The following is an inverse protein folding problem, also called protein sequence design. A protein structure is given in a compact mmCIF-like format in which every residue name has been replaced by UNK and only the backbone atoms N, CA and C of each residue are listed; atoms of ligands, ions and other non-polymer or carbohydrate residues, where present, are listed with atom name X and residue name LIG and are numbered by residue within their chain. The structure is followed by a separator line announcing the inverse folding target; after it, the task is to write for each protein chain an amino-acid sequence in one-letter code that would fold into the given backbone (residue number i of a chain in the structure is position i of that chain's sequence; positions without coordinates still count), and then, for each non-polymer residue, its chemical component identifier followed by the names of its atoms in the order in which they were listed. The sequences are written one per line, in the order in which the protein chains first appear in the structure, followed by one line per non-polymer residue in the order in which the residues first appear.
data_IF_744304152410
#
_entry.id   IF_744304152410
#
_cell.length_a   1.000
_cell.length_b   1.000
_cell.length_c   1.000
_cell.angle_alpha   90.00
_cell.angle_beta   90.00
_cell.angle_gamma   90.00
#
_symmetry.space_group_name_H-M   'P 1'
#
loop_
_entity.id
_entity.type
_entity.pdbx_description
1 polymer ?
#
# COMPACT_ATOMS: atom_id res chain seq x y z
N UNK A 1 27.58 47.03 -39.65
CA UNK A 1 26.20 47.39 -39.89
C UNK A 1 25.37 46.60 -39.14
N UNK A 2 24.44 46.33 -38.23
CA UNK A 2 24.34 46.91 -37.24
C UNK A 2 24.51 45.79 -35.94
N UNK A 3 25.68 45.83 -35.19
CA UNK A 3 25.54 44.61 -33.85
C UNK A 3 24.47 44.94 -32.59
N UNK A 4 23.72 44.56 -32.37
CA UNK A 4 22.90 44.66 -31.14
C UNK A 4 23.93 44.33 -30.10
N UNK A 5 24.09 45.29 -29.50
CA UNK A 5 24.58 44.88 -27.58
C UNK A 5 23.66 44.50 -26.74
N UNK A 6 23.44 43.58 -26.04
CA UNK A 6 22.53 43.02 -25.44
C UNK A 6 23.52 42.89 -23.97
N UNK A 7 23.75 43.92 -23.24
CA UNK A 7 24.03 44.01 -22.19
C UNK A 7 23.01 43.45 -20.83
N UNK A 8 23.46 42.80 -19.97
CA UNK A 8 23.28 41.71 -19.27
C UNK A 8 23.54 41.86 -17.95
N UNK A 9 23.03 42.85 -16.83
CA UNK A 9 23.79 43.66 -15.56
C UNK A 9 23.56 42.27 -14.77
N UNK A 10 24.93 42.07 -13.89
CA UNK A 10 24.83 41.38 -12.83
C UNK A 10 24.48 42.53 -11.33
N UNK A 11 23.39 41.64 -10.77
CA UNK A 11 23.17 42.07 -9.65
C UNK A 11 23.27 41.23 -8.43
N UNK A 12 24.30 40.71 -7.80
CA UNK A 12 24.53 40.99 -6.15
C UNK A 12 23.71 39.94 -5.35
N UNK A 13 24.44 39.40 -4.34
CA UNK A 13 24.53 38.53 -3.37
C UNK A 13 23.77 39.49 -2.08
N UNK A 14 22.80 38.66 -1.70
CA UNK A 14 21.86 39.12 -0.32
C UNK A 14 22.07 37.79 0.37
N UNK A 15 22.82 37.57 1.07
CA UNK A 15 22.98 37.01 2.34
C UNK A 15 21.86 36.73 3.16
N UNK A 16 20.87 36.05 3.39
CA UNK A 16 19.65 36.45 4.93
C UNK A 16 19.68 35.12 5.36
N UNK A 17 20.38 34.76 6.69
CA UNK A 17 20.25 33.67 7.19
C UNK A 17 18.86 33.74 8.28
N UNK A 18 18.20 32.82 7.58
CA UNK A 18 16.63 32.15 8.38
C UNK A 18 17.17 31.55 9.19
N UNK A 19 17.07 31.75 10.20
CA UNK A 19 16.93 31.09 11.69
C UNK A 19 15.29 30.71 11.54
N UNK A 20 15.42 29.05 10.72
CA UNK A 20 15.03 28.37 11.59
C UNK A 20 14.27 27.81 12.60
N UNK A 21 13.21 28.25 13.21
CA UNK A 21 12.89 27.94 14.93
C UNK A 21 13.01 26.59 14.54
N UNK A 22 12.97 26.13 15.54
CA UNK A 22 12.95 24.79 16.05
C UNK A 22 11.93 24.40 17.37
N UNK A 23 10.57 25.03 16.75
CA UNK A 23 9.21 25.04 17.27
C UNK A 23 8.75 23.80 17.12
N UNK A 24 8.24 23.46 17.47
CA UNK A 24 7.58 21.44 17.82
C UNK A 24 6.83 21.81 17.11
N UNK A 25 5.97 21.77 16.35
CA UNK A 25 4.74 22.10 15.58
C UNK A 25 3.69 21.35 16.04
N UNK A 26 4.12 20.07 17.15
CA UNK A 26 2.86 19.27 18.03
C UNK A 26 2.95 19.27 19.12
N UNK A 27 2.18 20.12 20.41
CA UNK A 27 2.48 19.80 21.59
C UNK A 27 1.55 18.58 21.56
N UNK A 28 2.41 17.64 22.90
CA UNK A 28 2.97 16.48 22.90
C UNK A 28 1.83 15.56 23.21
N UNK A 29 0.24 15.48 23.45
CA UNK A 29 -0.60 15.41 23.81
C UNK A 29 -1.53 13.72 23.08
N UNK A 30 -0.65 13.66 22.03
CA UNK A 30 -1.53 12.44 21.12
C UNK A 30 -0.07 11.84 21.19
N UNK A 31 1.06 11.96 22.17
CA UNK A 31 1.93 10.67 22.32
C UNK A 31 0.99 9.47 22.87
N UNK A 32 0.72 8.76 22.72
CA UNK A 32 0.27 7.30 23.16
C UNK A 32 1.36 7.21 24.06
N UNK A 33 0.60 7.49 25.10
CA UNK A 33 1.83 7.04 26.98
C UNK A 33 2.23 5.61 26.24
N UNK A 34 3.35 5.16 26.13
CA UNK A 34 3.64 4.01 25.84
C UNK A 34 3.50 3.67 27.64
N UNK A 35 2.81 2.56 27.46
CA UNK A 35 2.50 2.00 28.77
C UNK A 35 3.61 1.99 29.89
N UNK A 36 3.35 2.25 31.40
CA UNK A 36 4.70 1.67 32.18
C UNK A 36 4.94 -0.38 31.96
N UNK A 37 6.41 -0.78 32.39
CA UNK A 37 6.26 -1.36 31.88
C UNK A 37 5.65 -2.47 32.90
N UNK A 38 5.07 -3.78 32.73
CA UNK A 38 4.20 -4.08 33.75
C UNK A 38 2.54 -4.90 33.34
N UNK A 39 2.10 -3.79 32.42
CA UNK A 39 0.86 -4.29 32.04
C UNK A 39 0.29 -5.64 31.09
N UNK A 40 -1.02 -6.03 31.58
CA UNK A 40 -1.05 -7.29 30.87
C UNK A 40 -0.88 -7.33 29.39
N UNK A 41 -0.86 -8.79 28.91
CA UNK A 41 -0.35 -8.66 27.52
C UNK A 41 -0.61 -7.83 26.49
N UNK A 42 0.71 -7.62 25.88
CA UNK A 42 0.38 -6.66 24.50
C UNK A 42 -0.40 -7.96 23.65
N UNK A 43 -1.06 -7.44 23.00
CA UNK A 43 -2.16 -8.10 21.78
C UNK A 43 -1.47 -8.28 20.91
N UNK A 44 -1.36 -9.60 20.40
CA UNK A 44 -0.78 -10.01 19.48
C UNK A 44 -1.55 -10.24 18.28
N UNK A 45 -1.35 -9.09 17.33
CA UNK A 45 -1.65 -9.74 15.76
C UNK A 45 -0.95 -10.22 14.89
N UNK A 46 -1.53 -11.83 15.13
CA UNK A 46 -0.26 -12.44 13.24
C UNK A 46 -1.25 -12.18 12.71
N UNK A 47 0.16 -12.24 11.42
CA UNK A 47 -0.34 -11.60 10.43
C UNK A 47 0.35 -12.76 9.50
N UNK A 48 -0.41 -13.57 8.57
CA UNK A 48 0.92 -14.70 6.88
C UNK A 48 1.25 -13.78 6.58
N UNK A 49 2.18 -14.20 5.85
CA UNK A 49 2.68 -13.79 4.43
C UNK A 49 3.49 -14.78 3.80
N UNK A 50 2.44 -15.04 2.64
CA UNK A 50 3.04 -16.49 2.05
C UNK A 50 3.87 -16.43 1.34
N UNK A 51 4.02 -14.77 0.34
CA UNK A 51 5.06 -14.77 -0.49
C UNK A 51 6.35 -13.69 -0.03
N UNK A 52 7.26 -14.00 -0.82
CA UNK A 52 8.31 -13.16 -0.88
C UNK A 52 8.04 -11.67 -1.85
N UNK A 53 8.53 -10.69 -1.05
CA UNK A 53 8.33 -9.57 -2.12
C UNK A 53 9.13 -9.79 -3.25
N UNK A 54 8.66 -9.06 -4.59
CA UNK A 54 8.59 -9.14 -5.57
C UNK A 54 10.04 -7.90 -6.04
N UNK A 55 10.88 -9.04 -6.68
CA UNK A 55 12.42 -8.03 -6.70
C UNK A 55 12.29 -7.12 -7.69
N UNK A 56 12.48 -5.87 -7.60
CA UNK A 56 12.16 -4.73 -8.56
C UNK A 56 12.77 -5.16 -10.13
N UNK A 57 13.64 -5.70 -9.80
CA UNK A 57 14.58 -6.48 -11.59
C UNK A 57 13.05 -7.19 -12.01
N UNK A 58 12.06 -7.96 -11.34
CA UNK A 58 11.38 -8.54 -11.76
C UNK A 58 9.90 -7.32 -12.48
N UNK A 59 9.64 -6.83 -11.76
CA UNK A 59 8.86 -5.22 -12.16
C UNK A 59 9.54 -4.51 -12.97
N UNK A 60 10.65 -4.51 -12.95
CA UNK A 60 11.35 -3.87 -14.56
C UNK A 60 11.20 -4.65 -15.62
N UNK A 61 11.19 -5.90 -15.76
CA UNK A 61 11.14 -6.89 -16.72
C UNK A 61 10.36 -7.11 -17.62
N UNK A 62 8.74 -6.93 -16.45
CA UNK A 62 7.30 -6.83 -17.25
C UNK A 62 6.97 -5.98 -17.90
N UNK A 63 7.76 -3.84 -17.68
CA UNK A 63 6.87 -3.40 -17.81
C UNK A 63 7.40 -3.52 -19.52
N UNK A 64 8.19 -3.60 -20.04
CA UNK A 64 8.12 -3.20 -21.92
C UNK A 64 6.49 -4.02 -22.37
N UNK A 65 6.45 -4.71 -21.91
CA UNK A 65 4.93 -5.91 -21.84
C UNK A 65 3.80 -5.06 -21.75
N UNK A 66 3.35 -5.01 -20.44
CA UNK A 66 2.73 -4.10 -19.85
C UNK A 66 2.41 -3.25 -19.68
N UNK A 67 3.01 -2.38 -20.52
CA UNK A 67 2.88 -0.70 -20.92
C UNK A 67 3.67 -0.69 -22.70
N UNK A 68 2.97 -1.66 -23.58
CA UNK A 68 3.62 -1.60 -25.09
C UNK A 68 3.77 -0.68 -25.76
N UNK A 69 2.48 0.67 -25.27
CA UNK A 69 2.33 1.92 -25.84
C UNK A 69 2.45 2.87 -25.11
N UNK A 70 3.46 2.29 -24.55
CA UNK A 70 3.63 3.53 -23.00
C UNK A 70 3.00 4.34 -23.04
N UNK A 71 3.23 6.29 -22.81
CA UNK A 71 2.38 6.90 -21.97
C UNK A 71 0.87 7.12 -23.03
N UNK A 72 0.05 6.21 -24.26
CA UNK A 72 -0.63 5.70 -24.68
C UNK A 72 -1.32 4.34 -24.55
N UNK A 73 -0.82 4.12 -23.75
CA UNK A 73 -1.44 2.32 -22.66
C UNK A 73 -2.92 3.09 -22.06
N UNK A 74 -3.89 2.29 -22.30
CA UNK A 74 -5.22 2.47 -21.87
C UNK A 74 -5.50 1.29 -21.21
N UNK A 75 -7.12 1.59 -21.11
CA UNK A 75 -8.34 0.44 -21.28
C UNK A 75 -8.06 -0.70 -19.72
N UNK A 76 -8.74 -1.28 -19.15
CA UNK A 76 -8.33 -2.61 -18.62
C UNK A 76 -7.74 -3.85 -19.35
N UNK A 77 -7.24 -4.75 -18.61
CA UNK A 77 -7.02 -5.89 -19.22
C UNK A 77 -7.77 -6.73 -19.99
N UNK A 78 -9.18 -6.99 -19.61
CA UNK A 78 -10.11 -7.48 -20.36
C UNK A 78 -10.36 -7.04 -21.84
N UNK A 79 -10.35 -5.43 -21.81
CA UNK A 79 -10.76 -4.83 -23.37
C UNK A 79 -9.51 -4.92 -23.88
N UNK A 80 -8.42 -5.43 -23.62
CA UNK A 80 -7.46 -5.50 -24.70
C UNK A 80 -7.61 -6.33 -25.54
N UNK A 81 -6.17 -6.46 -26.84
CA UNK A 81 -6.31 -7.40 -27.78
C UNK A 81 -5.79 -8.83 -26.81
N UNK A 82 -6.87 -9.93 -27.23
CA UNK A 82 -6.51 -11.39 -26.85
C UNK A 82 -5.26 -12.16 -26.87
N UNK A 83 -4.55 -11.17 -27.70
CA UNK A 83 -3.25 -11.94 -27.64
C UNK A 83 -2.12 -11.75 -26.82
N UNK A 84 -2.54 -10.60 -26.20
CA UNK A 84 -1.39 -9.91 -24.30
C UNK A 84 -1.66 -10.96 -23.66
N UNK A 85 -2.92 -11.14 -23.34
CA UNK A 85 -3.14 -12.26 -21.69
C UNK A 85 -1.51 -12.79 -22.08
N UNK A 86 -2.15 -13.85 -23.12
CA UNK A 86 -0.78 -15.27 -22.95
C UNK A 86 0.39 -14.66 -22.48
N UNK A 87 0.82 -13.61 -23.40
CA UNK A 87 2.44 -12.98 -23.26
C UNK A 87 2.86 -12.96 -21.96
N UNK A 88 1.53 -11.92 -20.99
CA UNK A 88 1.74 -11.81 -20.14
C UNK A 88 1.79 -12.66 -18.60
N UNK A 89 1.25 -13.66 -18.87
CA UNK A 89 1.13 -15.11 -18.20
C UNK A 89 2.06 -15.92 -18.46
N UNK A 90 2.51 -15.70 -19.64
CA UNK A 90 4.11 -16.39 -20.17
C UNK A 90 5.18 -16.24 -19.46
N UNK A 91 5.39 -14.49 -19.35
CA UNK A 91 6.51 -13.46 -18.90
C UNK A 91 6.46 -13.98 -17.09
N UNK A 92 5.32 -13.72 -16.42
CA UNK A 92 4.82 -13.80 -15.34
C UNK A 92 5.32 -14.79 -14.65
N UNK A 93 4.93 -15.51 -15.58
CA UNK A 93 5.50 -17.27 -14.79
C UNK A 93 6.99 -16.84 -14.65
N UNK A 94 7.74 -16.72 -15.93
CA UNK A 94 9.24 -16.48 -16.11
C UNK A 94 9.89 -15.92 -15.04
N UNK A 95 9.06 -15.05 -14.44
CA UNK A 95 9.49 -14.40 -13.24
C UNK A 95 8.84 -14.24 -12.26
N UNK A 96 8.09 -15.63 -11.93
CA UNK A 96 7.31 -15.74 -10.35
C UNK A 96 6.64 -14.85 -9.94
N UNK A 97 6.04 -13.74 -10.81
CA UNK A 97 5.05 -12.95 -10.46
C UNK A 97 3.60 -13.23 -10.78
N UNK A 98 2.76 -13.32 -9.73
CA UNK A 98 1.61 -13.22 -9.80
C UNK A 98 0.81 -12.25 -10.91
N UNK A 99 -0.44 -12.90 -11.94
CA UNK A 99 -0.44 -12.29 -12.73
C UNK A 99 -1.33 -10.80 -12.48
N UNK A 100 -2.11 -10.73 -11.23
CA UNK A 100 -2.68 -9.91 -10.33
C UNK A 100 -1.78 -8.69 -10.21
N UNK A 101 -0.61 -9.17 -9.52
CA UNK A 101 0.14 -8.26 -8.94
C UNK A 101 1.03 -7.50 -10.63
N UNK A 102 1.18 -8.29 -11.45
CA UNK A 102 1.49 -7.69 -12.95
C UNK A 102 0.61 -6.77 -13.25
N UNK A 103 -1.22 -7.16 -13.10
CA UNK A 103 -1.84 -6.00 -13.66
C UNK A 103 -2.31 -5.24 -13.00
N UNK A 104 -1.90 -5.27 -11.39
CA UNK A 104 -2.01 -3.93 -10.93
C UNK A 104 -0.98 -2.99 -11.03
N UNK A 105 0.10 -3.38 -11.11
CA UNK A 105 1.50 -2.92 -11.34
C UNK A 105 1.04 -1.83 -12.88
N UNK A 106 0.67 -2.55 -13.68
CA UNK A 106 0.52 -2.26 -14.94
C UNK A 106 -0.65 -0.85 -15.24
N UNK A 107 -1.58 -0.91 -14.42
CA UNK A 107 -2.68 -0.27 -14.01
C UNK A 107 -1.97 1.12 -13.08
N UNK A 108 -1.09 1.24 -12.50
CA UNK A 108 -0.57 2.32 -11.73
C UNK A 108 0.79 2.80 -12.77
N UNK A 109 1.30 2.13 -13.20
CA UNK A 109 2.08 2.78 -14.67
C UNK A 109 1.59 3.89 -14.95
N UNK A 110 0.41 3.16 -15.81
CA UNK A 110 -0.60 4.16 -16.86
C UNK A 110 -1.21 5.12 -16.23
N UNK A 111 -1.55 4.99 -14.49
CA UNK A 111 -1.63 6.03 -13.98
C UNK A 111 -0.52 7.67 -13.88
N UNK A 112 0.46 6.78 -13.66
CA UNK A 112 1.73 7.53 -14.04
C UNK A 112 2.36 8.35 -14.74
N UNK A 113 2.08 7.74 -15.85
CA UNK A 113 2.36 8.01 -17.36
C UNK A 113 1.62 9.08 -17.51
N UNK A 114 -0.10 9.37 -16.91
CA UNK A 114 -1.28 10.19 -17.24
C UNK A 114 -1.58 10.81 -16.33
N UNK A 115 -0.89 11.75 -15.40
CA UNK A 115 -1.04 12.17 -14.05
C UNK A 115 -2.02 13.56 -14.15
N UNK A 116 -2.50 13.89 -15.65
CA UNK A 116 -3.94 15.11 -15.40
C UNK A 116 -5.32 14.13 -16.12
N UNK A 117 -5.09 13.18 -16.47
CA UNK A 117 -5.92 12.04 -16.54
C UNK A 117 -6.76 11.31 -15.56
N UNK A 118 -8.30 11.36 -15.23
CA UNK A 118 -8.84 10.20 -14.50
C UNK A 118 -8.53 8.97 -14.71
N UNK A 119 -9.38 8.22 -13.87
CA UNK A 119 -9.28 6.48 -14.27
C UNK A 119 -10.53 5.99 -14.89
N UNK A 120 -11.24 6.96 -15.21
CA UNK A 120 -12.31 6.76 -16.13
C UNK A 120 -11.76 7.36 -17.29
N UNK A 121 -11.30 8.59 -17.61
CA UNK A 121 -11.09 8.93 -18.90
C UNK A 121 -9.35 8.17 -19.46
N UNK A 122 -9.11 7.27 -18.46
CA UNK A 122 -8.20 6.15 -18.83
C UNK A 122 -8.83 4.47 -19.16
N UNK A 123 -9.68 4.54 -19.09
CA UNK A 123 -10.89 3.23 -19.22
C UNK A 123 -9.93 2.30 -17.95
N UNK A 124 -9.60 2.75 -16.70
CA UNK A 124 -9.17 1.99 -15.48
C UNK A 124 -10.21 1.78 -14.48
N UNK A 125 -11.49 1.77 -14.98
CA UNK A 125 -12.28 1.78 -13.78
C UNK A 125 -13.55 2.49 -13.48
N UNK A 126 -14.35 2.50 -13.27
CA UNK A 126 -15.09 4.27 -12.80
C UNK A 126 -15.08 4.51 -11.51
N UNK A 127 -15.02 5.61 -10.68
CA UNK A 127 -14.92 6.21 -9.53
C UNK A 127 -15.88 5.42 -8.64
N UNK A 128 -16.43 4.63 -8.52
CA UNK A 128 -17.88 4.51 -7.74
C UNK A 128 -17.35 3.23 -7.18
N UNK A 129 -17.13 2.20 -8.43
CA UNK A 129 -16.36 0.59 -8.25
C UNK A 129 -15.24 0.89 -8.03
N UNK A 130 -14.34 1.84 -7.69
CA UNK A 130 -13.16 1.71 -7.52
C UNK A 130 -13.03 2.04 -5.72
N UNK A 131 -14.46 2.92 -5.61
CA UNK A 131 -14.40 3.50 -3.77
C UNK A 131 -15.34 1.83 -3.25
N UNK A 132 -15.89 1.02 -3.79
CA UNK A 132 -16.73 0.05 -3.40
C UNK A 132 -15.79 -0.78 -3.46
N UNK A 133 -14.58 -0.94 -3.87
CA UNK A 133 -13.43 -2.09 -3.34
C UNK A 133 -12.96 -1.56 -2.34
N UNK A 134 -12.61 -0.76 -2.59
CA UNK A 134 -11.24 -0.02 -1.22
C UNK A 134 -12.13 -0.11 0.00
N UNK A 135 -13.76 0.03 0.25
CA UNK A 135 -14.40 -0.33 1.39
C UNK A 135 -14.81 -1.57 1.90
N UNK A 136 -14.66 -2.51 0.82
CA UNK A 136 -14.79 -3.98 0.95
C UNK A 136 -13.49 -4.65 1.40
N UNK A 137 -12.68 -3.90 1.07
CA UNK A 137 -10.99 -3.72 1.24
C UNK A 137 -10.40 -3.60 2.69
N UNK A 138 -11.43 -2.55 2.87
CA UNK A 138 -11.01 -2.07 4.67
C UNK A 138 -11.91 -2.76 5.46
N UNK A 139 -13.17 -3.39 5.02
CA UNK A 139 -14.37 -4.25 6.22
C UNK A 139 -13.54 -5.36 5.88
N UNK A 140 -12.83 -6.26 4.96
CA UNK A 140 -12.03 -7.13 5.37
C UNK A 140 -10.45 -7.48 6.61
N UNK A 141 -10.06 -6.06 6.37
CA UNK A 141 -9.14 -5.45 7.39
C UNK A 141 -9.89 -5.66 8.65
N UNK A 142 -10.83 -4.77 8.75
CA UNK A 142 -11.47 -4.40 10.07
C UNK A 142 -11.80 -5.66 10.92
N UNK A 143 -12.89 -6.66 10.03
CA UNK A 143 -13.01 -8.19 10.67
C UNK A 143 -12.11 -8.74 11.00
N UNK A 144 -10.90 -8.80 10.52
CA UNK A 144 -9.46 -9.51 10.54
C UNK A 144 -8.98 -8.76 12.22
N UNK A 145 -8.75 -7.55 12.48
CA UNK A 145 -8.68 -6.79 13.20
C UNK A 145 -9.92 -7.14 14.39
N UNK A 146 -11.04 -6.97 14.48
CA UNK A 146 -12.20 -7.34 15.35
C UNK A 146 -11.72 -8.79 16.31
N UNK A 147 -11.73 -9.80 15.01
CA UNK A 147 -11.49 -11.12 15.10
C UNK A 147 -10.38 -11.38 16.26
N UNK A 148 -9.42 -10.86 16.15
CA UNK A 148 -7.86 -10.66 16.57
C UNK A 148 -8.43 -9.31 18.28
N UNK A 149 -9.43 -8.79 18.17
CA UNK A 149 -9.93 -8.30 19.50
C UNK A 149 -8.78 -7.12 19.60
N UNK A 150 -8.87 -6.40 18.28
CA UNK A 150 -7.74 -4.94 18.10
C UNK A 150 -8.77 -4.07 18.58
N UNK A 151 -8.77 -3.28 19.50
CA UNK A 151 -9.61 -1.80 19.21
C UNK A 151 -8.79 -0.99 18.55
N UNK A 152 -9.38 -0.50 18.19
CA UNK A 152 -9.00 0.88 16.95
C UNK A 152 -10.04 1.95 16.72
N UNK A 153 -9.82 3.27 16.09
CA UNK A 153 -10.78 4.33 15.67
C UNK A 153 -10.51 3.62 13.94
N UNK A 154 -11.84 3.79 13.37
CA UNK A 154 -11.43 4.13 12.08
C UNK A 154 -11.38 5.64 11.25
N UNK A 155 -11.19 5.80 10.11
CA UNK A 155 -11.03 6.94 9.63
C UNK A 155 -12.11 8.01 10.08
N UNK A 156 -13.29 7.42 9.86
CA UNK A 156 -14.46 8.34 10.20
C UNK A 156 -14.53 8.88 11.40
N UNK A 157 -14.43 7.47 12.56
CA UNK A 157 -13.88 8.16 13.83
C UNK A 157 -12.76 8.93 14.71
N UNK A 158 -12.06 8.85 13.61
CA UNK A 158 -10.98 9.90 13.85
C UNK A 158 -11.24 10.87 13.53
N UNK A 159 -12.24 11.42 12.41
CA UNK A 159 -12.26 12.59 12.01
C UNK A 159 -13.63 13.80 12.97
N UNK A 160 -14.56 12.50 13.18
CA UNK A 160 -15.65 12.91 14.62
C UNK A 160 -14.94 13.30 15.77
N UNK A 161 -13.50 12.78 16.16
CA UNK A 161 -12.82 12.95 17.09
C UNK A 161 -12.34 14.11 16.94
N UNK A 162 -11.29 15.03 15.85
CA UNK A 162 -11.17 15.81 15.96
C UNK A 162 -11.69 17.00 15.11
N UNK A 163 -12.65 16.99 14.66
CA UNK A 163 -13.61 17.88 14.77
C UNK A 163 -13.60 18.72 16.16
N UNK A 164 -13.36 18.16 17.01
CA UNK A 164 -13.35 19.08 18.22
C UNK A 164 -12.64 20.26 18.46
N UNK A 165 -11.60 19.92 17.86
CA UNK A 165 -10.37 20.92 17.55
C UNK A 165 -10.27 22.16 17.48
N UNK A 166 -9.13 23.03 17.57
CA UNK A 166 -9.74 24.47 17.71
C UNK A 166 -9.59 24.68 15.91
N UNK A 167 -10.30 25.83 15.32
CA UNK A 167 -10.10 26.06 13.78
C UNK A 167 -8.99 26.64 13.59
N UNK A 168 -8.13 26.65 14.14
CA UNK A 168 -7.19 27.07 13.52
C UNK A 168 -6.23 25.81 13.31
N UNK A 169 -6.18 24.97 13.68
CA UNK A 169 -5.01 23.64 13.60
C UNK A 169 -5.25 22.64 12.61
N UNK A 170 -4.51 22.35 11.84
CA UNK A 170 -4.26 21.99 10.74
C UNK A 170 -4.75 20.25 11.13
N UNK A 171 -5.52 19.98 10.38
CA UNK A 171 -6.13 17.99 10.43
C UNK A 171 -5.21 17.28 10.53
N UNK A 172 -4.88 16.28 11.80
CA UNK A 172 -3.90 15.30 11.09
C UNK A 172 -3.99 14.40 10.20
N UNK A 173 -2.59 13.60 9.66
CA UNK A 173 -3.38 12.86 8.52
C UNK A 173 -4.30 11.55 9.37
N UNK A 174 -5.05 10.88 8.63
CA UNK A 174 -5.67 10.01 9.61
C UNK A 174 -5.13 8.58 9.01
N UNK A 175 -4.82 7.58 9.65
CA UNK A 175 -4.21 6.25 8.83
C UNK A 175 -6.10 5.36 8.73
N UNK A 176 -6.18 4.62 8.35
CA UNK A 176 -7.46 4.09 7.82
C UNK A 176 -7.84 3.06 9.23
N UNK A 177 -6.99 3.12 10.20
CA UNK A 177 -6.98 2.28 11.44
C UNK A 177 -6.04 2.67 12.61
N UNK A 178 -6.52 3.37 13.12
CA UNK A 178 -6.17 4.15 14.79
C UNK A 178 -5.88 3.40 15.46
N UNK A 179 -4.63 2.41 16.31
CA UNK A 179 -5.53 1.61 17.41
C UNK A 179 -5.42 2.56 18.17
N UNK A 180 -6.25 1.56 19.52
CA UNK A 180 -6.48 2.33 20.46
C UNK A 180 -5.32 1.96 21.66
N UNK A 181 -4.53 0.61 21.30
CA UNK A 181 -3.31 0.77 22.35
C UNK A 181 -2.36 0.22 21.50
N UNK A 182 -1.04 0.24 21.61
CA UNK A 182 0.12 -0.25 21.14
C UNK A 182 -0.37 -1.84 20.65
N UNK A 183 -0.36 -2.85 19.53
CA UNK A 183 -0.12 -3.72 18.93
C UNK A 183 0.88 -4.85 19.12
N UNK A 184 1.53 -5.78 19.60
CA UNK A 184 2.48 -6.48 18.74
C UNK A 184 2.27 -7.20 17.69
N UNK A 185 2.36 -6.69 16.44
CA UNK A 185 2.42 -7.40 15.07
C UNK A 185 3.82 -8.50 15.07
N UNK A 186 2.90 -9.97 14.80
CA UNK A 186 3.59 -10.44 14.73
C UNK A 186 3.67 -11.19 12.91
N UNK A 187 4.29 -11.04 12.23
CA UNK A 187 4.47 -11.88 10.92
C UNK A 187 5.07 -12.70 10.58
N UNK A 188 4.48 -13.85 10.45
CA UNK A 188 5.02 -14.84 10.00
C UNK A 188 5.15 -15.94 8.69
N UNK A 189 5.42 -16.91 8.31
CA UNK A 189 5.47 -17.64 7.27
C UNK A 189 5.23 -18.96 7.86
N UNK A 190 4.43 -20.14 7.10
CA UNK A 190 4.30 -21.10 7.19
C UNK A 190 5.44 -22.11 6.28
N UNK A 191 6.37 -22.85 7.30
CA UNK A 191 6.97 -24.12 6.63
C UNK A 191 6.17 -24.86 5.83
N UNK A 192 5.74 -25.14 4.76
CA UNK A 192 5.63 -26.40 4.06
C UNK A 192 6.13 -27.70 4.71
N UNK A 193 5.62 -28.61 5.51
CA UNK A 193 6.41 -29.51 5.73
C UNK A 193 6.35 -30.64 4.39
N UNK A 194 7.88 -31.05 4.38
CA UNK A 194 8.41 -31.81 3.55
C UNK A 194 7.61 -33.22 3.60
N UNK A 195 7.15 -33.78 4.62
CA UNK A 195 6.83 -34.74 4.90
C UNK A 195 5.26 -34.74 5.96
N UNK A 196 4.65 -35.28 5.67
CA UNK A 196 3.27 -35.23 6.12
C UNK A 196 3.10 -35.78 7.90
N UNK A 197 4.20 -36.10 8.04
CA UNK A 197 4.55 -36.42 9.92
C UNK A 197 5.33 -35.04 10.06
N UNK A 198 5.57 -34.39 9.50
CA UNK A 198 6.10 -32.88 10.08
C UNK A 198 5.30 -31.93 10.89
N UNK A 199 5.35 -31.32 12.23
CA UNK A 199 4.46 -30.56 12.19
C UNK A 199 4.80 -29.42 11.88
N UNK A 200 3.61 -28.30 11.26
CA UNK A 200 4.24 -27.40 11.06
C UNK A 200 4.97 -26.37 11.78
N UNK A 201 6.15 -25.88 11.70
CA UNK A 201 6.47 -24.54 12.04
C UNK A 201 6.59 -23.64 11.56
N UNK A 202 5.79 -22.89 12.35
CA UNK A 202 5.99 -20.84 12.34
C UNK A 202 7.17 -20.68 12.48
N UNK A 203 7.62 -19.94 11.27
CA UNK A 203 8.81 -18.84 10.67
C UNK A 203 8.37 -17.50 11.10
N UNK A 204 8.39 -16.92 12.20
CA UNK A 204 8.30 -15.45 12.46
C UNK A 204 9.20 -14.81 11.52
N UNK A 205 9.25 -13.96 10.82
CA UNK A 205 9.69 -12.78 9.52
C UNK A 205 9.78 -11.77 10.30
N UNK A 206 9.03 -10.83 11.17
CA UNK A 206 9.11 -9.46 11.90
C UNK A 206 8.65 -9.75 13.17
N UNK A 207 8.54 -9.25 14.05
CA UNK A 207 8.06 -8.66 15.36
C UNK A 207 7.94 -7.10 15.51
N UNK A 208 6.78 -5.85 15.25
CA UNK A 208 6.98 -4.97 15.69
C UNK A 208 5.40 -4.54 16.69
N UNK A 209 6.16 -3.30 17.46
CA UNK A 209 4.61 -2.56 18.24
C UNK A 209 4.52 -1.98 17.22
N UNK A 210 2.91 -1.93 16.94
CA UNK A 210 2.20 -0.88 16.04
C UNK A 210 1.25 -0.41 16.83
N UNK A 211 1.10 1.19 16.36
CA UNK A 211 -0.17 1.72 16.43
C UNK A 211 -0.75 2.31 15.67
N UNK A 212 -0.74 2.02 14.65
CA UNK A 212 -1.72 2.54 13.27
C UNK A 212 -1.50 0.98 12.10
N UNK A 213 -2.72 1.18 11.27
CA UNK A 213 -3.20 0.35 10.29
C UNK A 213 -3.46 0.87 8.88
N UNK A 214 -2.76 1.27 7.15
CA UNK A 214 -3.06 1.84 6.45
C UNK A 214 -3.25 0.84 5.65
N UNK A 215 -4.61 1.05 5.06
CA UNK A 215 -4.95 -0.03 3.87
C UNK A 215 -4.61 -0.02 2.34
N UNK A 216 -4.19 -0.45 1.56
CA UNK A 216 -4.13 0.07 -0.24
C UNK A 216 -4.36 -1.36 -1.17
N UNK A 217 -5.56 -1.31 -1.88
CA UNK A 217 -6.51 -2.21 -2.43
C UNK A 217 -5.33 -2.55 -3.89
N UNK A 218 -4.24 -1.98 -3.77
CA UNK A 218 -3.28 -2.25 -5.09
C UNK A 218 -2.11 -2.90 -4.47
N UNK A 219 -1.10 -3.03 -5.78
CA UNK A 219 0.51 -3.42 -5.33
C UNK A 219 0.92 -2.13 -5.42
N UNK A 220 1.97 -2.55 -3.84
CA UNK A 220 2.90 -1.40 -3.93
C UNK A 220 4.33 -1.70 -4.54
N UNK A 221 4.35 -1.02 -6.03
CA UNK A 221 5.42 -1.39 -6.33
C UNK A 221 6.38 -0.24 -6.43
N UNK A 222 7.55 -1.31 -6.40
CA UNK A 222 9.09 -0.69 -6.43
C UNK A 222 9.66 0.41 -7.57
N UNK A 223 8.98 -0.06 -8.58
CA UNK A 223 9.31 0.75 -9.46
C UNK A 223 8.46 2.51 -9.97
N UNK A 224 7.71 2.98 -9.09
CA UNK A 224 7.25 3.99 -9.26
C UNK A 224 7.61 4.76 -8.35
N UNK A 225 8.12 6.24 -8.93
CA UNK A 225 9.26 6.84 -7.69
C UNK A 225 8.25 7.71 -6.71
N UNK A 226 8.89 7.90 -5.71
CA UNK A 226 8.40 8.33 -4.58
C UNK A 226 8.25 9.65 -4.71
N UNK A 227 7.37 10.07 -5.75
CA UNK A 227 7.34 12.00 -6.04
C UNK A 227 6.43 12.42 -5.62
N UNK A 228 5.33 11.92 -4.58
CA UNK A 228 4.15 12.33 -4.82
C UNK A 228 2.89 12.30 -5.64
N UNK A 229 3.81 12.20 -6.98
CA UNK A 229 2.25 12.40 -7.82
C UNK A 229 1.70 11.33 -8.36
N UNK A 230 1.78 9.81 -8.09
CA UNK A 230 0.72 8.78 -7.68
C UNK A 230 0.26 8.19 -7.26
N UNK A 231 -0.66 7.45 -6.36
CA UNK A 231 -1.04 6.91 -5.30
C UNK A 231 -0.05 6.24 -4.37
N UNK A 232 1.27 5.42 -5.22
CA UNK A 232 2.44 4.90 -4.34
C UNK A 232 3.48 5.94 -4.53
N UNK A 233 3.60 6.94 -5.04
CA UNK A 233 4.80 7.97 -4.75
C UNK A 233 4.43 8.42 -3.71
N UNK A 234 2.80 8.79 -3.59
CA UNK A 234 2.85 9.51 -2.30
C UNK A 234 2.69 8.74 -0.89
N UNK A 235 2.99 7.50 -0.47
CA UNK A 235 3.01 6.76 0.58
C UNK A 235 4.35 6.58 1.23
N UNK A 236 5.55 7.01 0.60
CA UNK A 236 6.37 7.00 2.07
C UNK A 236 6.00 8.69 2.81
N UNK A 237 5.92 9.42 2.31
CA UNK A 237 5.62 10.65 2.63
C UNK A 237 4.25 10.70 3.76
N UNK A 238 3.12 10.30 3.26
CA UNK A 238 2.35 9.28 4.03
C UNK A 238 2.48 9.14 5.37
N UNK A 239 3.11 8.19 5.12
CA UNK A 239 3.76 6.75 6.34
C UNK A 239 4.79 7.56 7.34
N UNK A 240 5.51 8.29 6.83
CA UNK A 240 6.70 9.23 7.68
C UNK A 240 5.66 9.84 8.16
N UNK A 241 4.71 11.06 8.02
CA UNK A 241 3.84 11.60 8.94
C UNK A 241 3.03 10.62 9.97
N UNK A 242 2.58 10.00 9.60
CA UNK A 242 1.78 9.43 10.57
C UNK A 242 2.86 8.16 11.33
N UNK A 243 4.12 7.57 11.28
CA UNK A 243 4.94 7.90 11.98
C UNK A 243 5.45 8.48 13.38
N UNK A 244 5.79 9.89 12.82
CA UNK A 244 5.43 11.44 13.31
C UNK A 244 5.00 11.19 14.20
N UNK A 245 3.40 11.55 14.16
CA UNK A 245 2.51 11.86 14.92
C UNK A 245 2.00 10.41 16.16
N UNK A 246 2.10 9.34 15.44
CA UNK A 246 1.38 7.99 15.82
C UNK A 246 2.06 7.09 16.24
N UNK A 247 3.10 6.90 15.91
CA UNK A 247 4.45 5.65 15.91
C UNK A 247 4.38 4.82 15.17
N UNK A 248 5.41 3.89 14.95
CA UNK A 248 5.27 2.73 13.96
C UNK A 248 3.99 2.12 13.57
N UNK A 249 3.96 1.69 12.41
CA UNK A 249 2.98 1.31 11.67
C UNK A 249 3.18 0.31 11.03
N UNK A 250 1.91 -0.33 9.91
CA UNK A 250 1.99 -0.89 9.09
C UNK A 250 1.18 -0.47 7.92
N UNK A 251 1.18 -1.36 6.90
CA UNK A 251 0.87 -0.81 5.64
C UNK A 251 -0.20 -2.44 5.03
N UNK A 252 -0.76 -2.31 4.93
CA UNK A 252 -1.80 -3.73 4.32
C UNK A 252 -2.18 -3.77 3.13
N UNK A 253 -1.35 -4.61 1.96
CA UNK A 253 -1.43 -3.90 0.16
C UNK A 253 -2.35 -5.59 0.00
N UNK A 254 -3.01 -4.84 -0.84
CA UNK A 254 -3.93 -6.53 -1.02
C UNK A 254 -3.34 -7.02 -2.53
N UNK A 255 -2.17 -6.84 -3.20
CA UNK A 255 -1.79 -7.58 -4.02
C UNK A 255 -0.40 -7.55 -3.79
N UNK A 256 0.19 -8.05 -2.47
CA UNK A 256 1.72 -7.39 -2.08
C UNK A 256 2.28 -6.18 -2.33
N UNK A 257 3.49 -6.55 -2.04
CA UNK A 257 4.22 -5.36 -1.90
C UNK A 257 6.02 -5.80 -3.09
N UNK A 258 6.57 -4.69 -3.89
CA UNK A 258 7.73 -4.65 -3.88
C UNK A 258 8.91 -4.78 -3.19
N UNK A 259 10.07 -5.36 -3.59
CA UNK A 259 11.20 -5.28 -2.12
C UNK A 259 11.97 -4.40 -2.14
N UNK A 260 11.66 -3.43 -2.93
CA UNK A 260 12.47 -1.66 -2.88
C UNK A 260 11.71 -0.66 -1.70
N UNK A 261 10.19 -0.91 -2.16
CA UNK A 261 9.39 -0.31 -1.51
C UNK A 261 8.67 -0.57 0.07
N UNK A 262 9.26 -1.86 -0.51
CA UNK A 262 9.72 -3.08 1.45
C UNK A 262 10.14 -2.76 2.26
N UNK A 263 11.24 -2.61 1.51
CA UNK A 263 12.83 -1.94 2.58
C UNK A 263 12.53 -0.59 3.11
N UNK A 264 12.09 0.30 2.21
CA UNK A 264 11.79 1.99 2.01
C UNK A 264 10.94 2.00 3.39
N UNK A 265 10.05 1.45 3.21
CA UNK A 265 8.65 1.66 4.18
C UNK A 265 9.45 0.76 5.92
N UNK A 266 9.73 -0.23 5.85
CA UNK A 266 10.66 -0.70 7.12
C UNK A 266 11.72 0.14 7.42
N UNK A 267 12.46 1.09 6.46
CA UNK A 267 13.37 1.97 6.72
C UNK A 267 12.80 3.09 7.97
N UNK A 268 11.36 3.72 7.75
CA UNK A 268 10.78 4.59 7.86
C UNK A 268 9.78 3.75 9.38
N UNK A 269 10.39 2.29 10.21
CA UNK A 269 9.52 1.76 10.91
C UNK A 269 8.35 1.14 10.41
N UNK A 270 7.86 1.06 9.15
CA UNK A 270 6.60 0.74 9.02
C UNK A 270 6.65 -0.60 8.32
N UNK A 271 5.69 -1.79 8.75
CA UNK A 271 5.51 -3.10 8.69
C UNK A 271 4.77 -3.37 7.03
N UNK A 272 5.38 -3.91 6.07
CA UNK A 272 4.60 -4.24 5.49
C UNK A 272 3.52 -5.48 5.01
N UNK A 273 2.73 -5.74 5.04
CA UNK A 273 1.36 -6.86 5.13
C UNK A 273 1.00 -6.77 3.84
N UNK A 274 0.71 -8.43 3.55
CA UNK A 274 -0.58 -8.97 2.41
C UNK A 274 -1.37 -9.17 2.69
N UNK A 275 -2.32 -8.66 2.31
CA UNK A 275 -3.32 -9.12 1.92
C UNK A 275 -3.85 -10.96 1.05
N UNK A 276 -3.09 -10.89 0.21
CA UNK A 276 -2.78 -12.50 -0.55
C UNK A 276 -2.27 -13.51 -0.18
N UNK A 277 -2.93 -14.62 -0.09
CA UNK A 277 -2.66 -15.68 -0.18
C UNK A 277 -3.46 -16.67 -0.99
N UNK A 278 -3.04 -17.18 -2.69
CA UNK A 278 -4.07 -17.44 -3.24
C UNK A 278 -3.87 -19.03 -3.53
N UNK A 279 -3.73 -19.22 -2.52
CA UNK A 279 -3.95 -20.98 -2.74
C UNK A 279 -4.97 -21.62 -2.07
N UNK A 280 -5.99 -21.87 -2.74
CA UNK A 280 -7.18 -22.66 -2.50
C UNK A 280 -7.03 -23.97 -1.28
N UNK A 281 -5.74 -24.26 -1.59
CA UNK A 281 -6.09 -25.53 -1.54
C UNK A 281 -4.87 -26.14 -0.13
N UNK A 282 -4.87 -25.03 0.87
CA UNK A 282 -4.22 -25.33 2.11
C UNK A 282 -5.21 -25.38 3.56
N UNK A 283 -5.62 -25.92 3.92
CA UNK A 283 -6.57 -26.23 5.13
C UNK A 283 -6.12 -25.09 6.63
N UNK A 284 -5.27 -24.13 6.29
CA UNK A 284 -5.07 -22.95 7.39
C UNK A 284 -5.86 -21.94 6.75
N UNK A 285 -6.72 -21.73 7.30
CA UNK A 285 -7.86 -20.17 7.13
C UNK A 285 -8.22 -19.71 8.43
N UNK A 286 -7.20 -19.89 9.65
CA UNK A 286 -7.41 -19.28 10.68
C UNK A 286 -7.38 -17.72 10.82
N UNK A 287 -6.18 -17.20 10.08
CA UNK A 287 -5.44 -15.91 9.78
C UNK A 287 -5.40 -15.49 8.73
N UNK A 288 -5.96 -15.62 7.70
CA UNK A 288 -6.40 -15.01 5.99
C UNK A 288 -7.34 -13.51 6.15
N UNK A 289 -7.46 -12.93 5.51
CA UNK A 289 -8.31 -12.08 5.65
C UNK A 289 -9.54 -12.37 4.39
N UNK A 290 -11.17 -12.24 4.28
CA UNK A 290 -12.13 -12.60 4.05
C UNK A 290 -12.19 -11.80 2.68
N UNK A 291 -11.56 -12.20 1.41
CA UNK A 291 -11.69 -11.45 0.85
C UNK A 291 -12.57 -11.55 -0.33
N UNK A 292 -13.93 -12.59 0.12
CA UNK A 292 -14.71 -13.27 -0.48
C UNK A 292 -16.06 -12.30 -1.66
N UNK A 293 -16.60 -10.99 -0.87
CA UNK A 293 -17.35 -10.00 -1.21
C UNK A 293 -16.15 -9.19 -2.06
N UNK A 294 -14.99 -8.47 -1.76
CA UNK A 294 -14.43 -7.87 -2.56
C UNK A 294 -13.82 -8.76 -3.53
N UNK A 295 -13.77 -9.86 -4.07
CA UNK A 295 -13.44 -11.17 -5.22
C UNK A 295 -15.22 -10.50 -5.93
N UNK A 296 -15.96 -11.14 -5.21
CA UNK A 296 -17.44 -10.98 -5.91
C UNK A 296 -17.75 -9.72 -6.60
N UNK A 297 -17.13 -8.42 -6.02
CA UNK A 297 -17.43 -7.02 -6.05
C UNK A 297 -16.67 -6.97 -7.75
N UNK A 298 -15.02 -7.48 -7.53
CA UNK A 298 -14.27 -7.34 -8.64
C UNK A 298 -14.74 -8.19 -10.08
N UNK A 299 -15.10 -9.35 -9.81
CA UNK A 299 -15.83 -10.33 -11.24
C UNK A 299 -16.99 -9.25 -11.89
N UNK A 300 -17.29 -8.41 -11.07
CA UNK A 300 -18.72 -8.12 -12.04
C UNK A 300 -18.04 -6.71 -13.18
N UNK A 301 -16.96 -6.05 -12.74
CA UNK A 301 -16.41 -5.20 -13.68
C UNK A 301 -14.94 -5.70 -14.40
N UNK A 302 -14.08 -6.30 -13.50
CA UNK A 302 -12.91 -6.50 -14.23
C UNK A 302 -12.88 -7.75 -14.40
N UNK A 303 -14.09 -9.03 -14.55
CA UNK A 303 -13.45 -10.36 -15.30
C UNK A 303 -13.14 -10.26 -16.52
N UNK A 304 -12.77 -11.84 -16.97
CA UNK A 304 -13.30 -11.84 -18.10
C UNK A 304 -14.08 -13.32 -18.62
N UNK A 305 -14.65 -14.01 -19.90
CA UNK A 305 -15.47 -14.39 -19.32
C UNK A 305 -15.38 -15.56 -18.86
N UNK A 306 -14.36 -15.97 -18.61
CA UNK A 306 -13.89 -17.22 -17.28
C UNK A 306 -14.01 -17.09 -15.98
N UNK A 307 -14.56 -15.57 -15.59
CA UNK A 307 -14.78 -15.28 -14.80
C UNK A 307 -13.02 -14.73 -13.57
N UNK A 308 -12.40 -15.09 -14.35
CA UNK A 308 -10.84 -14.76 -14.09
C UNK A 308 -10.59 -13.26 -13.91
N UNK A 309 -10.65 -12.66 -12.51
CA UNK A 309 -10.12 -10.95 -12.23
C UNK A 309 -8.50 -10.75 -13.25
N UNK A 310 -9.06 -9.51 -14.29
CA UNK A 310 -8.37 -8.87 -15.10
C UNK A 310 -8.04 -7.29 -14.45
N UNK A 311 -7.91 -6.99 -13.96
CA UNK A 311 -7.38 -5.30 -13.15
C UNK A 311 -6.79 -4.84 -14.03
#
# INVERSE_FOLDING_TARGET
METVEIETAAAEDLSSSAKRSKVDPFPSRLRCEILPPGTSPERILLWFSPDPYIPVAAEQALLPLLLRWGAKERKMMKDQSPFRLPQIKKKCHQHQVPLLVALSLRRHHIKQLNPYRSMEQLHLGNQDIIRVSADLFERAVEESLQKHRVSFYTEEEQKKHNAKRKANEPYPPTPDFLLKQPVLLRKYKENSPNHPTQRKTQHVLEERCIHWIEVKMFYGASTIEHDGKSAVGAILDKCRRYVDLYGEGAIVFLYGCGDQLARDLAAIRVSVLDAGGAKRHSSVRKNRLCLQALQAHQRTYCSDESGSILI
#
